data_IF_121666387588
#
_entry.id   IF_121666387588
#
_cell.length_a   1.000
_cell.length_b   1.000
_cell.length_c   1.000
_cell.angle_alpha   90.00
_cell.angle_beta   90.00
_cell.angle_gamma   90.00
#
_symmetry.space_group_name_H-M   'P 1'
#
loop_
_entity.id
_entity.type
_entity.pdbx_description
1 polymer ?
#
# COMPACT_ATOMS: atom_id res chain seq x y z
N UNK A 1 -13.31 -2.68 -9.89
CA UNK A 1 -13.48 -1.71 -11.19
C UNK A 1 -14.19 -1.01 -11.92
N UNK A 2 -15.44 -1.77 -12.08
CA UNK A 2 -16.49 -0.83 -12.72
C UNK A 2 -17.14 0.21 -11.86
N UNK A 3 -17.43 0.30 -10.14
CA UNK A 3 -17.36 1.40 -9.03
C UNK A 3 -16.23 2.62 -9.94
N UNK A 4 -14.99 2.41 -9.43
CA UNK A 4 -14.15 2.97 -9.80
C UNK A 4 -13.94 3.37 -11.28
N UNK A 5 -14.13 3.02 -12.21
CA UNK A 5 -14.52 3.48 -13.74
C UNK A 5 -15.50 4.40 -13.74
N UNK A 6 -16.79 4.27 -13.13
CA UNK A 6 -18.25 5.36 -12.99
C UNK A 6 -17.62 6.73 -12.47
N UNK A 7 -16.66 6.16 -11.32
CA UNK A 7 -16.08 7.91 -10.61
C UNK A 7 -15.22 8.58 -11.72
N UNK A 8 -14.25 7.91 -11.88
CA UNK A 8 -13.51 8.88 -13.26
C UNK A 8 -14.10 9.47 -14.19
N UNK A 9 -14.88 8.63 -14.75
CA UNK A 9 -16.00 9.30 -15.95
C UNK A 9 -16.60 10.32 -15.15
N UNK A 10 -17.09 10.22 -13.85
CA UNK A 10 -17.83 11.13 -13.10
C UNK A 10 -17.23 12.32 -12.71
N UNK A 11 -15.87 12.19 -12.38
CA UNK A 11 -15.27 13.50 -12.01
C UNK A 11 -13.88 13.00 -12.42
N UNK A 12 -13.59 13.54 -13.38
CA UNK A 12 -12.01 12.96 -13.96
C UNK A 12 -10.67 14.31 -14.29
N UNK A 13 -11.08 14.79 -12.87
CA UNK A 13 -10.38 15.83 -12.29
C UNK A 13 -9.80 15.51 -11.21
N UNK A 14 -10.07 14.89 -10.13
CA UNK A 14 -9.79 14.22 -9.12
C UNK A 14 -9.07 13.07 -8.97
N UNK A 15 -7.74 13.46 -8.61
CA UNK A 15 -6.81 12.44 -8.65
C UNK A 15 -6.76 11.34 -7.74
N UNK A 16 -7.71 11.44 -6.86
CA UNK A 16 -7.81 10.03 -6.01
C UNK A 16 -8.80 9.22 -7.01
N UNK A 17 -9.69 9.86 -8.08
CA UNK A 17 -10.01 8.84 -8.68
C UNK A 17 -9.45 7.53 -9.62
N UNK A 18 -8.34 8.70 -10.43
CA UNK A 18 -7.11 8.05 -10.99
C UNK A 18 -6.51 7.04 -10.32
N UNK A 19 -6.14 7.24 -9.26
CA UNK A 19 -5.23 6.83 -8.32
C UNK A 19 -5.90 5.26 -7.88
N UNK A 20 -7.28 5.23 -7.81
CA UNK A 20 -7.90 3.93 -7.36
C UNK A 20 -8.15 3.41 -8.33
N UNK A 21 -8.06 3.52 -9.80
CA UNK A 21 -8.01 2.82 -11.10
C UNK A 21 -7.05 2.41 -11.34
N UNK A 22 -5.65 3.29 -10.93
CA UNK A 22 -4.41 2.82 -11.68
C UNK A 22 -4.11 1.62 -10.64
N UNK A 23 -4.15 1.70 -9.18
CA UNK A 23 -3.67 0.30 -8.17
C UNK A 23 -4.73 -0.50 -8.34
N UNK A 24 -5.88 -0.70 -8.74
CA UNK A 24 -6.91 -1.88 -9.31
C UNK A 24 -6.46 -2.45 -10.20
N UNK A 25 -5.73 -2.09 -11.13
CA UNK A 25 -5.25 -3.15 -12.90
C UNK A 25 -4.36 -3.67 -12.66
N UNK A 26 -3.24 -3.51 -11.31
CA UNK A 26 -1.86 -3.86 -11.69
C UNK A 26 -2.78 -5.63 -10.56
N UNK A 27 -3.29 -5.25 -9.41
CA UNK A 27 -3.74 -6.06 -9.01
C UNK A 27 -4.52 -7.33 -9.29
N UNK A 28 -5.48 -6.86 -10.61
CA UNK A 28 -6.18 -7.75 -11.33
C UNK A 28 -5.63 -8.66 -12.40
N UNK A 29 -4.49 -7.64 -12.97
CA UNK A 29 -3.58 -8.45 -13.68
C UNK A 29 -2.57 -9.70 -12.91
N UNK A 30 -1.94 -9.24 -11.84
CA UNK A 30 -0.92 -9.71 -10.80
C UNK A 30 -2.10 -11.16 -10.28
N UNK A 31 -3.68 -11.46 -10.00
CA UNK A 31 -4.29 -12.42 -9.68
C UNK A 31 -4.69 -13.24 -10.85
N UNK A 32 -4.86 -12.77 -12.16
CA UNK A 32 -4.63 -13.48 -13.85
C UNK A 32 -3.49 -14.45 -13.46
N UNK A 33 -2.36 -13.43 -13.78
CA UNK A 33 -0.83 -14.32 -13.43
C UNK A 33 -0.97 -15.58 -12.66
N UNK A 34 -0.87 -14.70 -11.25
CA UNK A 34 -0.57 -15.81 -10.13
C UNK A 34 -1.61 -17.34 -10.55
N UNK A 35 -3.66 -16.93 -11.11
CA UNK A 35 -3.90 -18.28 -11.01
C UNK A 35 -3.61 -18.86 -12.74
N UNK A 36 -2.80 -18.09 -13.32
CA UNK A 36 -2.07 -19.32 -14.83
C UNK A 36 -0.85 -19.49 -14.70
N UNK A 37 -0.17 -19.02 -13.18
CA UNK A 37 0.98 -19.72 -12.61
C UNK A 37 0.43 -21.20 -11.82
N UNK A 38 -0.55 -21.36 -11.18
CA UNK A 38 -1.22 -22.25 -10.32
C UNK A 38 -1.84 -23.66 -11.53
N UNK A 39 -2.22 -22.64 -12.62
CA UNK A 39 -2.80 -24.01 -13.87
C UNK A 39 -0.95 -24.49 -13.92
N UNK A 40 0.05 -24.23 -14.16
CA UNK A 40 1.52 -24.62 -15.07
C UNK A 40 1.27 -24.24 -16.23
N UNK A 41 1.03 -22.98 -16.75
CA UNK A 41 0.83 -22.85 -17.95
C UNK A 41 1.77 -21.68 -18.07
N UNK A 42 2.12 -20.99 -16.95
CA UNK A 42 3.32 -20.00 -17.35
C UNK A 42 4.63 -19.83 -16.43
N UNK A 43 5.64 -20.32 -16.71
CA UNK A 43 6.62 -20.58 -16.27
C UNK A 43 8.07 -19.45 -16.08
N UNK A 44 7.70 -18.47 -15.80
CA UNK A 44 8.80 -17.29 -15.75
C UNK A 44 8.71 -16.79 -14.20
N UNK A 45 9.00 -17.41 -13.18
CA UNK A 45 9.34 -17.03 -11.85
C UNK A 45 9.66 -15.45 -11.47
N UNK A 46 10.50 -15.19 -12.82
CA UNK A 46 11.45 -13.85 -12.34
C UNK A 46 10.43 -13.02 -13.08
N UNK A 47 9.81 -12.91 -13.78
CA UNK A 47 8.29 -12.19 -14.76
C UNK A 47 7.52 -12.12 -13.71
N UNK A 48 7.02 -13.06 -12.42
CA UNK A 48 6.08 -12.80 -11.55
C UNK A 48 6.40 -12.36 -10.24
N UNK A 49 7.73 -12.33 -10.11
CA UNK A 49 8.65 -11.37 -9.19
C UNK A 49 8.32 -9.69 -9.70
N UNK A 50 8.30 -9.61 -10.88
CA UNK A 50 8.69 -8.31 -11.41
C UNK A 50 7.07 -7.67 -11.65
N UNK A 51 6.25 -8.97 -11.84
CA UNK A 51 4.86 -8.05 -11.77
C UNK A 51 4.09 -8.09 -10.88
N UNK A 52 4.77 -8.69 -9.54
CA UNK A 52 4.10 -8.53 -7.93
C UNK A 52 4.83 -7.05 -7.80
N UNK A 53 6.19 -6.94 -7.49
CA UNK A 53 7.04 -5.78 -7.02
C UNK A 53 6.66 -4.16 -7.63
N UNK A 54 6.38 -4.61 -9.18
CA UNK A 54 5.85 -3.53 -9.99
C UNK A 54 4.04 -3.07 -9.57
N UNK A 55 3.15 -3.94 -9.30
CA UNK A 55 1.94 -3.95 -8.89
C UNK A 55 1.81 -3.08 -7.35
N UNK A 56 2.93 -3.75 -6.27
CA UNK A 56 2.76 -3.33 -4.88
C UNK A 56 3.08 -1.83 -5.14
N UNK A 57 4.00 -1.46 -5.41
CA UNK A 57 4.99 -0.41 -5.96
C UNK A 57 4.01 0.34 -6.50
N UNK A 58 3.08 0.51 -7.40
CA UNK A 58 2.48 1.12 -7.87
C UNK A 58 0.93 1.28 -7.23
N UNK A 59 0.41 0.81 -6.07
CA UNK A 59 -0.38 0.03 -5.17
C UNK A 59 0.28 1.13 -4.13
N UNK A 60 1.22 0.89 -3.15
CA UNK A 60 2.03 2.25 -2.18
C UNK A 60 2.00 3.60 -2.78
N UNK A 61 2.48 3.81 -4.11
CA UNK A 61 2.39 5.61 -4.47
C UNK A 61 1.05 5.95 -4.51
N UNK A 62 0.13 5.16 -5.24
CA UNK A 62 -1.58 5.76 -5.25
C UNK A 62 -1.59 5.59 -3.91
N UNK A 63 -1.38 5.10 -3.10
CA UNK A 63 -2.21 4.93 -1.38
C UNK A 63 -1.66 6.25 -1.16
N UNK A 64 -0.49 6.35 -1.01
CA UNK A 64 0.66 7.59 -0.50
C UNK A 64 -0.01 9.03 -0.89
N UNK A 65 -0.37 8.82 -2.24
CA UNK A 65 -1.05 10.04 -2.79
C UNK A 65 -1.88 10.60 -2.74
N UNK A 66 -3.28 9.11 -2.50
CA UNK A 66 -4.55 9.78 -2.03
C UNK A 66 -4.42 10.22 -0.55
N UNK A 67 -3.42 9.78 0.32
CA UNK A 67 -3.35 10.00 1.52
C UNK A 67 -3.09 12.08 1.83
N UNK A 68 -1.64 11.70 1.28
CA UNK A 68 -1.20 13.42 1.06
C UNK A 68 -2.07 14.10 0.60
N UNK A 69 -2.97 14.08 -0.27
CA UNK A 69 -3.70 14.96 -1.10
C UNK A 69 -4.88 15.20 -0.11
N UNK A 70 -5.28 14.35 0.80
CA UNK A 70 -6.39 14.60 2.15
C UNK A 70 -5.54 15.31 3.24
N UNK A 71 -4.39 14.74 3.59
CA UNK A 71 -3.57 15.71 4.43
C UNK A 71 -3.22 17.13 4.08
N UNK A 72 -2.98 17.16 2.82
CA UNK A 72 -2.93 18.88 2.25
C UNK A 72 -3.53 19.41 2.17
N UNK A 73 -4.69 19.01 2.14
CA UNK A 73 -6.25 20.00 2.29
C UNK A 73 -6.29 20.01 3.63
N UNK A 74 -6.21 19.52 4.77
CA UNK A 74 -6.28 19.12 6.39
C UNK A 74 -5.24 20.39 6.56
N UNK A 75 -4.11 20.25 6.44
CA UNK A 75 -3.30 21.14 6.53
C UNK A 75 -3.42 22.86 5.91
N UNK A 76 -4.17 23.07 5.47
CA UNK A 76 -4.38 24.24 4.73
C UNK A 76 -3.51 24.63 3.79
N UNK A 77 -3.12 23.43 2.93
CA UNK A 77 -2.54 23.49 1.65
C UNK A 77 -0.49 23.63 1.92
N UNK A 78 -0.08 23.34 2.70
CA UNK A 78 0.93 24.03 3.67
C UNK A 78 2.43 22.77 2.38
N UNK A 79 2.69 23.76 1.57
CA UNK A 79 3.87 23.45 0.74
C UNK A 79 5.12 22.29 1.33
N UNK A 80 5.65 22.65 2.54
CA UNK A 80 6.06 22.02 2.99
C UNK A 80 6.22 20.32 3.47
N UNK A 81 4.87 19.99 3.22
CA UNK A 81 4.43 18.33 3.86
C UNK A 81 4.69 17.25 2.07
N UNK A 82 4.74 18.49 1.30
CA UNK A 82 4.88 17.64 -0.16
C UNK A 82 6.38 17.66 -0.40
N UNK A 83 7.21 18.57 -0.05
CA UNK A 83 9.02 18.53 0.17
C UNK A 83 9.31 17.07 0.66
N UNK A 84 8.58 17.06 2.13
CA UNK A 84 8.75 15.90 2.93
C UNK A 84 8.48 14.61 2.77
N UNK A 85 7.31 14.24 2.38
CA UNK A 85 6.41 13.15 1.63
C UNK A 85 6.96 12.70 0.40
N UNK A 86 7.72 13.24 -0.64
CA UNK A 86 7.83 13.13 -1.86
C UNK A 86 8.97 12.55 -2.01
N UNK A 87 10.13 12.67 -1.35
CA UNK A 87 11.21 11.73 -1.08
C UNK A 87 10.87 9.97 -0.94
N UNK A 88 10.48 10.14 0.20
CA UNK A 88 9.72 8.93 1.41
C UNK A 88 8.95 8.20 0.11
N UNK A 89 8.14 9.33 -0.51
CA UNK A 89 7.31 7.90 -1.87
C UNK A 89 8.22 7.63 -2.85
N UNK A 90 9.02 8.46 -3.42
CA UNK A 90 10.76 7.70 -4.07
C UNK A 90 11.16 6.57 -3.59
N UNK A 91 11.49 6.45 -2.43
CA UNK A 91 11.77 5.66 -1.74
C UNK A 91 10.86 4.57 -1.89
N UNK A 92 9.57 4.17 -1.56
CA UNK A 92 8.82 2.69 -1.67
C UNK A 92 8.83 2.37 -2.96
N UNK A 93 9.07 3.17 -3.76
CA UNK A 93 9.46 2.95 -6.09
C UNK A 93 10.58 2.12 -5.47
N UNK A 94 11.83 2.94 -4.84
CA UNK A 94 13.15 2.17 -5.19
C UNK A 94 12.91 0.65 -4.12
N UNK A 95 12.07 0.09 -3.28
CA UNK A 95 12.20 -1.00 -2.70
C UNK A 95 11.53 -2.02 -3.60
N UNK A 96 10.12 -1.88 -4.32
CA UNK A 96 9.90 -2.62 -5.50
C UNK A 96 11.48 -3.19 -5.98
N UNK A 97 12.28 -2.21 -6.96
CA UNK A 97 13.38 -2.66 -7.02
C UNK A 97 14.21 -3.37 -5.97
N UNK A 98 14.62 -3.16 -5.48
CA UNK A 98 15.49 -3.59 -4.34
C UNK A 98 15.18 -5.20 -4.25
N UNK A 99 13.53 -5.37 -4.09
CA UNK A 99 13.46 -6.86 -4.24
C UNK A 99 13.37 -7.70 -4.76
N UNK A 100 13.01 -7.07 -6.17
CA UNK A 100 13.77 -7.89 -7.44
C UNK A 100 15.15 -8.09 -7.63
N UNK A 101 15.84 -7.21 -7.42
CA UNK A 101 17.36 -7.72 -7.40
C UNK A 101 17.89 -8.53 -6.21
N UNK A 102 17.86 -8.46 -5.27
CA UNK A 102 18.26 -9.03 -3.74
C UNK A 102 17.59 -10.32 -3.35
N UNK A 103 16.29 -10.20 -4.08
CA UNK A 103 15.51 -12.13 -4.20
C UNK A 103 15.74 -12.83 -4.97
N UNK A 104 16.08 -14.21 -4.77
CA UNK A 104 16.09 -15.00 -6.02
C UNK A 104 14.79 -16.26 -5.91
N UNK A 105 14.36 -16.96 -6.92
CA UNK A 105 13.38 -17.43 -7.03
C UNK A 105 13.83 -19.38 -7.40
N UNK A 106 13.19 -19.96 -6.72
CA UNK A 106 13.27 -21.54 -6.77
C UNK A 106 11.79 -21.75 -7.35
N UNK A 107 11.47 -23.11 -8.54
CA UNK A 107 11.01 -23.56 -8.57
C UNK A 107 10.92 -24.90 -7.67
N UNK A 108 10.04 -25.46 -7.12
CA UNK A 108 9.58 -26.14 -5.78
C UNK A 108 8.43 -27.44 -6.55
N UNK A 109 8.95 -28.99 -6.58
CA UNK A 109 7.69 -29.34 -7.28
C UNK A 109 5.87 -29.17 -6.44
N UNK A 110 5.94 -29.35 -5.48
CA UNK A 110 5.16 -29.46 -4.56
C UNK A 110 3.96 -27.43 -4.03
N UNK A 111 4.97 -26.61 -4.78
CA UNK A 111 4.09 -25.31 -4.01
C UNK A 111 4.62 -24.49 -5.25
N UNK A 112 5.35 -24.73 -6.28
CA UNK A 112 5.41 -24.09 -7.54
C UNK A 112 6.96 -22.81 -7.51
N UNK A 113 6.39 -21.78 -7.49
CA UNK A 113 7.91 -20.72 -7.62
C UNK A 113 7.48 -20.35 -6.53
N UNK A 114 8.57 -20.27 -5.83
CA UNK A 114 8.57 -20.17 -4.39
C UNK A 114 10.02 -18.55 -3.93
N UNK A 115 9.90 -17.64 -3.54
CA UNK A 115 10.65 -16.44 -3.55
C UNK A 115 11.30 -16.50 -2.12
N UNK A 116 12.30 -16.70 -2.47
CA UNK A 116 13.17 -16.36 -0.80
C UNK A 116 13.70 -15.07 -1.05
N UNK A 117 13.38 -14.17 0.50
CA UNK A 117 13.55 -12.73 0.99
C UNK A 117 15.08 -13.18 1.85
N UNK A 118 15.77 -12.22 1.64
CA UNK A 118 16.87 -12.18 2.18
C UNK A 118 16.68 -11.51 3.38
N UNK A 119 17.01 -11.79 4.68
CA UNK A 119 16.74 -10.85 5.80
C UNK A 119 17.24 -8.97 5.96
N UNK A 120 17.54 -9.01 4.86
CA UNK A 120 17.95 -7.68 4.66
C UNK A 120 16.96 -6.31 4.12
N UNK A 121 16.15 -7.81 2.74
CA UNK A 121 15.04 -7.24 2.37
C UNK A 121 13.71 -6.89 3.30
N UNK A 122 13.90 -7.42 4.29
CA UNK A 122 12.42 -7.01 5.20
C UNK A 122 13.13 -6.34 6.10
N UNK A 123 14.33 -5.68 6.89
CA UNK A 123 15.36 -4.85 7.34
C UNK A 123 14.33 -3.34 6.02
N UNK A 124 14.72 -3.42 5.35
CA UNK A 124 14.71 -2.58 4.46
C UNK A 124 13.41 -1.87 3.96
N UNK A 125 12.36 -3.12 4.39
CA UNK A 125 11.19 -3.06 4.25
C UNK A 125 10.36 -2.39 5.18
N UNK A 126 10.47 -2.13 6.09
CA UNK A 126 10.35 -2.03 7.60
C UNK A 126 10.87 -0.44 7.22
N UNK A 127 12.30 -0.08 7.20
CA UNK A 127 13.32 1.48 6.92
C UNK A 127 11.89 1.88 6.15
N UNK A 128 11.61 1.69 4.81
CA UNK A 128 11.24 1.99 3.72
C UNK A 128 9.82 2.31 3.63
N UNK A 129 9.01 1.39 4.07
CA UNK A 129 7.33 1.60 3.89
C UNK A 129 6.88 1.77 5.42
N UNK A 130 7.25 1.50 6.51
CA UNK A 130 6.75 1.59 7.81
C UNK A 130 7.07 3.48 7.85
N UNK A 131 7.81 4.22 8.01
CA UNK A 131 7.95 5.81 8.27
C UNK A 131 7.03 6.58 7.71
N UNK A 132 6.55 6.17 6.25
CA UNK A 132 5.95 7.13 5.52
C UNK A 132 4.39 6.77 6.02
N UNK A 133 4.38 5.33 6.49
CA UNK A 133 2.82 5.36 6.72
C UNK A 133 2.37 5.79 7.84
N UNK A 134 3.28 5.68 9.36
CA UNK A 134 3.74 6.23 9.92
C UNK A 134 3.28 7.43 10.10
N UNK A 135 3.79 8.11 9.35
CA UNK A 135 4.03 9.40 9.60
C UNK A 135 2.80 10.36 8.90
N UNK A 136 2.37 9.89 8.11
CA UNK A 136 0.76 9.83 7.16
C UNK A 136 -0.44 9.66 8.23
N UNK A 137 -0.12 8.71 8.89
CA UNK A 137 -1.46 7.99 10.10
C UNK A 137 -1.00 9.08 11.02
N UNK A 138 0.15 9.36 12.10
CA UNK A 138 0.42 10.27 12.91
C UNK A 138 -0.99 11.64 12.87
N UNK A 139 0.12 12.49 11.70
CA UNK A 139 -0.66 13.99 10.60
C UNK A 139 -2.39 13.41 10.82
N UNK A 140 -2.75 12.06 9.96
CA UNK A 140 -4.57 12.22 10.12
C UNK A 140 -4.85 12.07 11.26
N UNK A 141 -4.24 11.57 12.23
CA UNK A 141 -4.81 11.03 13.36
C UNK A 141 -4.85 12.54 14.99
N UNK A 142 -3.47 13.36 14.36
CA UNK A 142 -3.28 14.56 14.69
C UNK A 142 -4.55 15.36 14.33
N UNK A 143 -4.74 15.51 13.25
CA UNK A 143 -6.00 16.55 12.27
C UNK A 143 -7.27 16.03 12.30
N UNK A 144 -7.70 14.92 12.42
CA UNK A 144 -8.61 14.33 13.13
C UNK A 144 -8.80 14.60 14.50
N UNK A 145 -8.37 14.55 15.52
CA UNK A 145 -8.17 14.92 16.56
C UNK A 145 -8.56 16.61 16.94
N UNK A 146 -7.43 17.54 15.96
CA UNK A 146 -8.08 18.40 16.44
C UNK A 146 -9.36 18.85 15.41
N UNK A 147 -9.97 18.25 14.19
CA UNK A 147 -11.58 18.47 14.14
C UNK A 147 -12.01 17.92 14.74
N UNK A 148 -12.15 17.24 15.92
CA UNK A 148 -13.11 16.45 16.78
C UNK A 148 -13.21 17.66 17.83
N UNK A 149 -12.36 18.09 18.05
CA UNK A 149 -12.15 19.41 19.38
C UNK A 149 -13.05 20.86 18.81
N UNK A 150 -13.22 20.89 17.63
CA UNK A 150 -13.43 22.40 16.87
C UNK A 150 -14.60 22.17 16.47
N UNK A 151 -15.43 21.03 15.85
CA UNK A 151 -16.79 20.86 15.06
C UNK A 151 -18.14 20.00 16.32
N UNK A 152 -17.47 19.76 17.66
CA UNK A 152 -17.99 19.13 18.30
C UNK A 152 -18.64 17.97 17.95
N UNK A 153 -18.97 17.47 18.83
CA UNK A 153 -19.31 15.24 18.89
C UNK A 153 -20.10 15.71 17.43
N UNK A 154 -20.98 16.23 17.46
CA UNK A 154 -22.39 15.47 16.61
C UNK A 154 -22.44 15.91 15.48
N UNK A 155 -21.79 16.91 14.65
CA UNK A 155 -20.94 17.54 13.49
C UNK A 155 -19.80 16.44 13.08
N UNK A 156 -19.25 16.01 13.85
CA UNK A 156 -17.97 15.10 13.40
C UNK A 156 -18.81 13.58 13.81
N UNK A 157 -19.48 13.04 14.40
CA UNK A 157 -20.13 11.87 13.99
C UNK A 157 -20.33 11.67 12.10
N UNK A 158 -21.17 13.03 11.82
CA UNK A 158 -21.44 12.76 10.23
C UNK A 158 -20.47 12.57 9.35
N UNK A 159 -19.59 13.41 9.71
CA UNK A 159 -18.50 13.41 8.57
C UNK A 159 -17.32 11.92 8.74
N UNK A 160 -17.31 11.49 10.04
CA UNK A 160 -16.73 10.66 10.41
C UNK A 160 -16.88 8.88 9.90
N UNK A 161 -18.47 8.71 9.97
CA UNK A 161 -18.69 7.63 9.66
C UNK A 161 -18.77 7.82 7.93
N UNK A 162 -17.94 8.19 6.99
CA UNK A 162 -17.63 7.50 5.71
C UNK A 162 -15.91 7.71 5.31
N UNK A 163 -15.57 8.55 6.27
CA UNK A 163 -14.14 8.37 5.34
C UNK A 163 -13.16 8.10 6.48
N UNK A 164 -13.93 8.43 7.80
CA UNK A 164 -12.10 8.17 8.45
C UNK A 164 -12.12 6.89 9.25
N UNK A 165 -13.35 5.94 8.87
CA UNK A 165 -12.99 4.92 9.66
C UNK A 165 -12.93 4.18 8.99
N UNK A 166 -12.72 3.99 7.91
CA UNK A 166 -12.24 3.30 6.37
C UNK A 166 -10.53 3.84 6.78
N UNK A 167 -10.36 5.04 6.39
CA UNK A 167 -9.26 5.22 6.75
C UNK A 167 -8.02 4.67 7.84
N UNK A 168 -8.49 5.42 9.13
CA UNK A 168 -8.16 4.60 10.49
C UNK A 168 -7.98 2.88 10.51
N UNK A 169 -9.18 2.49 9.85
CA UNK A 169 -9.49 1.04 9.38
C UNK A 169 -8.12 0.18 8.26
N UNK A 170 -7.55 1.21 7.96
CA UNK A 170 -6.53 0.65 7.20
C UNK A 170 -5.33 0.86 7.26
N UNK A 171 -4.90 2.28 8.56
CA UNK A 171 -3.91 2.65 8.84
C UNK A 171 -3.86 1.05 10.48
N UNK A 172 -4.70 1.02 10.79
CA UNK A 172 -4.44 0.21 12.08
C UNK A 172 -4.38 -1.57 11.22
N UNK A 173 -4.99 -1.65 10.36
CA UNK A 173 -4.07 -2.75 9.63
C UNK A 173 -2.81 -2.93 9.13
N UNK A 174 -2.25 -1.87 8.45
CA UNK A 174 -0.99 -2.14 8.05
C UNK A 174 -0.34 -1.53 9.57
N UNK A 175 -0.84 -0.98 10.60
CA UNK A 175 0.64 -1.21 12.21
C UNK A 175 0.33 -2.42 12.44
N UNK A 176 -0.76 -3.39 12.74
CA UNK A 176 -0.76 -4.89 13.00
C UNK A 176 0.60 -5.61 12.19
N UNK A 177 -0.34 -5.54 10.90
CA UNK A 177 0.81 -6.18 9.85
C UNK A 177 2.15 -5.95 10.49
N UNK A 178 2.40 -4.49 10.11
CA UNK A 178 4.02 -4.61 10.90
C UNK A 178 4.38 -5.02 11.60
N UNK A 179 3.88 -4.97 13.01
CA UNK A 179 3.80 -5.40 14.14
C UNK A 179 4.22 -7.07 14.11
N UNK A 180 3.30 -7.93 12.98
CA UNK A 180 3.02 -8.95 12.58
C UNK A 180 4.54 -9.92 11.89
N UNK A 181 4.97 -8.67 11.47
CA UNK A 181 6.59 -8.90 10.10
C UNK A 181 7.70 -8.62 11.28
N UNK A 182 7.55 -7.81 12.10
CA UNK A 182 8.46 -7.09 12.65
C UNK A 182 8.75 -8.76 14.18
N UNK A 183 7.86 -8.90 14.19
CA UNK A 183 7.62 -9.91 15.25
C UNK A 183 7.86 -11.79 14.92
N UNK A 184 7.83 -11.70 13.42
CA UNK A 184 7.95 -12.75 12.81
C UNK A 184 7.20 -13.92 13.21
N UNK A 185 5.69 -13.26 13.98
CA UNK A 185 5.02 -14.33 14.26
C UNK A 185 4.23 -15.32 12.81
N UNK A 186 4.87 -16.56 12.91
CA UNK A 186 4.80 -17.10 12.23
C UNK A 186 5.61 -17.62 11.36
N UNK A 187 7.03 -17.72 11.39
CA UNK A 187 7.98 -18.47 10.97
C UNK A 187 8.51 -18.06 9.85
N UNK A 188 8.04 -19.37 9.14
CA UNK A 188 8.25 -19.25 7.69
C UNK A 188 7.31 -19.07 6.95
N UNK A 189 5.77 -19.10 7.53
CA UNK A 189 4.46 -18.65 6.56
C UNK A 189 4.38 -16.84 6.81
N UNK A 190 5.68 -16.34 7.46
CA UNK A 190 5.74 -14.73 7.22
C UNK A 190 5.06 -14.15 6.01
N UNK A 191 5.91 -14.47 4.75
CA UNK A 191 5.53 -14.29 3.83
C UNK A 191 3.78 -14.73 3.26
N UNK A 192 3.38 -15.46 3.68
CA UNK A 192 1.67 -15.19 3.76
C UNK A 192 1.34 -14.22 4.06
N UNK A 193 1.44 -13.32 5.77
CA UNK A 193 0.83 -11.86 6.10
C UNK A 193 0.85 -11.10 4.87
N UNK A 194 2.14 -11.29 4.61
CA UNK A 194 2.37 -9.61 3.50
C UNK A 194 1.97 -10.30 2.14
N UNK A 195 1.44 -11.26 1.55
CA UNK A 195 0.66 -11.13 0.63
C UNK A 195 -0.77 -10.68 0.56
N UNK A 196 -1.42 -11.22 2.44
CA UNK A 196 -2.67 -11.07 2.83
C UNK A 196 -2.76 -9.35 2.91
N UNK A 197 -1.76 -8.94 3.49
CA UNK A 197 -1.79 -7.27 3.76
C UNK A 197 -2.13 -6.22 2.05
N UNK A 198 -2.08 -6.74 1.12
CA UNK A 198 -2.12 -6.02 -0.30
C UNK A 198 -2.79 -6.44 -1.07
#
# INVERSE_FOLDING_TARGET
MLVAAKMVVARPRLLTSWCCLASTMPCVANGFILYMAHLGCYFNCRMLMWSMGFSISIINICNGLVLLQKTYLILNRQRWIIYAVSPLLACQVAYGFLVVFFSYSLIEEQVGCVIYYEHLVMLCWLVIIMPPNALLSTVFCYTAFKQYRLYGHDAWRRLARNGMRTMCLAVSCNMLSAILVVFQIGKQYSDTFIAVEW
#
